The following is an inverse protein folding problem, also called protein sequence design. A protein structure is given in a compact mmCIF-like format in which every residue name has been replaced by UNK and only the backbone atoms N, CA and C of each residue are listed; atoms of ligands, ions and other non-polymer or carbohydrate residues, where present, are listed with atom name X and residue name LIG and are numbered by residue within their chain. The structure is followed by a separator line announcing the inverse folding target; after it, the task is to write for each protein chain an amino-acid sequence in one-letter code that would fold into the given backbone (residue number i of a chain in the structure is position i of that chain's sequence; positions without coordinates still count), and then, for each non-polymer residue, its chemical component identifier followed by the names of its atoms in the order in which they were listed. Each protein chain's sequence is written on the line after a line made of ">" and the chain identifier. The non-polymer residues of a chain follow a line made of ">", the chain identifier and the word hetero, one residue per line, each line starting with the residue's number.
data_IF_652270823254
#
_entry.id   IF_652270823254
#
_cell.length_a   1.000
_cell.length_b   1.000
_cell.length_c   1.000
_cell.angle_alpha   90.00
_cell.angle_beta   90.00
_cell.angle_gamma   90.00
#
_symmetry.space_group_name_H-M   'P 1'
#
loop_
_entity.id
_entity.type
_entity.pdbx_description
1 polymer ?
#
# COMPACT_ATOMS: atom_id res chain seq x y z
N UNK A 1 2.73 -8.96 22.21
CA UNK A 1 2.66 -8.61 20.39
C UNK A 1 1.60 -8.84 19.64
N UNK A 2 0.57 -8.27 19.96
CA UNK A 2 -0.94 -9.04 18.99
C UNK A 2 -0.34 -8.52 17.43
N UNK A 3 -0.12 -9.30 16.84
CA UNK A 3 -0.34 -9.66 15.67
C UNK A 3 -2.18 -9.43 15.07
N UNK A 4 -2.45 -8.15 14.47
CA UNK A 4 -3.47 -8.16 14.18
C UNK A 4 -3.52 -9.28 12.83
N UNK A 5 -4.00 -9.96 12.47
CA UNK A 5 -3.73 -10.71 11.07
C UNK A 5 -4.45 -9.90 10.07
N UNK A 6 -3.87 -9.04 9.33
CA UNK A 6 -3.98 -8.37 7.98
C UNK A 6 -4.32 -9.46 6.84
N UNK A 7 -5.89 -9.71 6.67
CA UNK A 7 -6.25 -10.42 5.72
C UNK A 7 -6.49 -9.88 4.44
N UNK A 8 -6.63 -10.53 2.85
CA UNK A 8 -6.59 -9.66 1.91
C UNK A 8 -7.55 -10.88 1.16
N UNK A 9 -8.59 -11.02 1.25
CA UNK A 9 -9.26 -11.36 0.12
C UNK A 9 -9.53 -11.32 -1.19
N UNK A 10 -9.57 -12.23 -2.49
CA UNK A 10 -9.79 -11.17 -3.61
C UNK A 10 -8.31 -11.27 -4.46
N UNK A 11 -7.57 -11.49 -4.15
CA UNK A 11 -5.84 -11.12 -4.50
C UNK A 11 -5.82 -10.77 -5.77
N UNK A 12 -6.25 -12.44 -5.87
CA UNK A 12 -6.27 -13.01 -7.51
C UNK A 12 -6.83 -12.06 -8.17
N UNK A 13 -7.88 -11.15 -8.03
CA UNK A 13 -9.19 -10.62 -9.13
C UNK A 13 -7.93 -9.39 -9.61
N UNK A 14 -6.43 -8.74 -8.87
CA UNK A 14 -5.76 -7.70 -8.92
C UNK A 14 -5.23 -8.40 -10.72
N UNK A 15 -5.26 -7.57 -11.52
CA UNK A 15 -4.69 -7.78 -12.98
C UNK A 15 -3.37 -8.23 -12.93
N UNK A 16 -2.94 -9.15 -13.86
CA UNK A 16 -1.71 -9.67 -13.89
C UNK A 16 -0.71 -8.64 -15.01
N UNK A 17 -1.32 -8.08 -15.54
CA UNK A 17 -1.15 -7.24 -16.67
C UNK A 17 -1.77 -5.93 -16.45
N UNK A 18 -1.10 -4.70 -17.33
CA UNK A 18 -1.73 -3.73 -17.05
C UNK A 18 -1.71 -3.02 -16.28
N UNK A 19 -2.37 -1.86 -16.31
CA UNK A 19 -2.62 -0.76 -15.11
C UNK A 19 -4.16 -1.15 -14.50
N UNK A 20 -4.27 -0.66 -13.17
CA UNK A 20 -5.26 -1.22 -12.38
C UNK A 20 -5.32 0.36 -11.31
N UNK A 21 -6.67 0.73 -11.00
CA UNK A 21 -6.76 1.37 -10.33
C UNK A 21 -7.52 0.88 -9.05
N UNK A 22 -7.01 1.10 -7.94
CA UNK A 22 -7.65 0.60 -6.17
C UNK A 22 -8.44 1.79 -5.49
N UNK A 23 -9.76 1.48 -5.75
CA UNK A 23 -10.15 2.58 -4.89
C UNK A 23 -10.16 2.20 -3.24
N UNK A 24 -9.76 2.36 -2.84
CA UNK A 24 -9.30 2.01 -1.11
C UNK A 24 -9.99 3.56 -0.06
N UNK A 25 -10.86 2.75 0.99
CA UNK A 25 -10.97 3.60 2.06
C UNK A 25 -9.95 2.97 3.00
N UNK A 26 -9.24 4.40 4.02
CA UNK A 26 -8.20 3.75 5.01
C UNK A 26 -9.24 4.54 6.54
N UNK A 27 -8.50 3.94 7.58
CA UNK A 27 -8.25 4.95 8.93
C UNK A 27 -7.55 5.66 9.05
N UNK A 28 -7.55 6.37 10.05
CA UNK A 28 -7.17 7.53 10.63
C UNK A 28 -5.30 7.35 10.21
N UNK A 29 -4.89 6.40 10.11
CA UNK A 29 -3.96 6.04 9.87
C UNK A 29 -3.75 4.74 8.33
N UNK A 30 -2.77 5.17 7.48
CA UNK A 30 -2.38 4.17 6.79
C UNK A 30 -1.69 2.96 6.73
N UNK A 31 -2.17 2.09 7.55
CA UNK A 31 -1.68 1.25 8.23
C UNK A 31 -1.88 -0.30 7.15
N UNK A 32 -3.62 0.02 7.15
CA UNK A 32 -3.98 -1.09 6.15
C UNK A 32 -3.02 -1.29 4.39
N UNK A 33 -2.78 -0.05 3.97
CA UNK A 33 -2.45 0.27 2.79
C UNK A 33 -0.92 -0.81 3.01
N UNK A 34 -0.35 0.16 3.94
CA UNK A 34 1.18 -1.05 3.79
C UNK A 34 1.06 -2.46 4.07
N UNK A 35 0.24 -3.20 4.38
CA UNK A 35 0.21 -4.23 4.62
C UNK A 35 -0.66 -4.97 3.45
N UNK A 36 -1.64 -4.00 2.55
CA UNK A 36 -2.02 -4.36 1.17
C UNK A 36 -0.73 -4.30 0.02
N UNK A 37 0.44 -3.34 0.31
CA UNK A 37 1.64 -2.86 -0.57
C UNK A 37 2.28 -4.17 -0.25
N UNK A 38 2.60 -4.83 1.01
CA UNK A 38 3.16 -5.96 0.83
C UNK A 38 2.75 -6.96 1.18
N UNK A 39 1.74 -7.56 0.57
CA UNK A 39 1.25 -8.56 0.05
C UNK A 39 1.46 -8.75 -1.03
N UNK A 40 1.04 -7.18 -2.13
CA UNK A 40 1.11 -7.32 -3.43
C UNK A 40 2.00 -7.30 -4.05
N UNK A 41 3.11 -6.76 -3.43
CA UNK A 41 4.63 -7.32 -3.83
C UNK A 41 5.04 -8.35 -3.63
N UNK A 42 5.07 -9.31 -2.82
CA UNK A 42 5.56 -10.70 -2.42
C UNK A 42 4.80 -11.51 -3.13
N UNK A 43 3.33 -11.71 -3.67
CA UNK A 43 2.75 -12.47 -3.87
C UNK A 43 2.16 -12.31 -5.27
N UNK A 44 2.03 -10.98 -5.47
CA UNK A 44 1.84 -10.92 -6.98
C UNK A 44 2.96 -10.24 -8.00
N UNK A 45 3.94 -9.55 -7.22
CA UNK A 45 4.57 -8.89 -8.02
C UNK A 45 4.64 -7.53 -8.25
N UNK A 46 3.39 -6.52 -7.82
CA UNK A 46 2.78 -5.92 -8.29
C UNK A 46 3.15 -4.63 -7.40
N UNK A 47 3.90 -3.47 -7.89
CA UNK A 47 3.82 -2.18 -7.01
C UNK A 47 3.14 -1.19 -7.19
N UNK A 48 2.14 -0.91 -5.84
CA UNK A 48 1.35 -0.12 -5.79
C UNK A 48 1.61 1.90 -5.65
N UNK A 49 0.81 1.94 -6.17
CA UNK A 49 1.07 3.96 -5.94
C UNK A 49 -0.07 4.55 -5.07
N UNK A 50 -0.19 5.03 -4.19
CA UNK A 50 -0.80 5.97 -3.56
C UNK A 50 -0.82 6.95 -3.54
N UNK A 51 -2.11 8.27 -3.61
CA UNK A 51 -2.34 9.48 -3.73
C UNK A 51 -2.84 9.82 -2.57
N UNK A 52 -1.76 10.40 -1.99
CA UNK A 52 -1.49 10.84 -0.36
C UNK A 52 -1.73 12.83 -0.25
N UNK A 53 -1.81 12.93 0.67
CA UNK A 53 -1.70 14.90 0.83
C UNK A 53 -0.55 15.10 1.06
N UNK A 54 -0.33 16.19 -0.06
CA UNK A 54 1.10 17.19 0.75
C UNK A 54 1.52 16.74 2.23
N UNK A 55 1.13 16.85 3.05
CA UNK A 55 1.36 16.93 4.66
C UNK A 55 2.15 15.82 4.59
N UNK A 56 2.21 14.66 4.05
CA UNK A 56 2.80 13.68 4.47
C UNK A 56 4.23 13.85 4.19
N UNK A 57 4.51 14.56 3.10
CA UNK A 57 5.80 14.89 2.36
C UNK A 57 6.70 15.78 3.14
N UNK A 58 5.70 16.56 4.56
CA UNK A 58 6.24 17.53 5.29
C UNK A 58 6.78 16.97 6.70
N UNK A 59 5.97 15.45 6.96
CA UNK A 59 6.83 14.81 8.10
C UNK A 59 7.81 14.25 7.48
N UNK A 60 9.07 15.11 8.49
CA UNK A 60 10.72 14.26 8.71
C UNK A 60 11.13 13.31 7.81
N UNK A 61 11.91 12.79 7.27
CA UNK A 61 11.93 11.49 6.69
C UNK A 61 11.00 10.33 6.26
N UNK A 62 9.59 10.98 6.16
CA UNK A 62 8.64 9.90 5.31
C UNK A 62 8.84 10.17 3.89
N UNK A 63 9.23 11.32 3.27
CA UNK A 63 9.28 11.38 1.67
C UNK A 63 10.70 10.56 1.05
N UNK A 64 11.55 10.75 2.23
CA UNK A 64 12.70 9.47 1.88
C UNK A 64 12.48 7.94 1.71
N UNK A 65 11.46 7.76 2.81
CA UNK A 65 11.13 6.24 3.21
C UNK A 65 10.02 5.87 1.59
N UNK A 66 8.93 6.81 1.15
CA UNK A 66 8.13 6.48 0.11
C UNK A 66 8.69 6.88 -0.91
N UNK A 67 10.12 7.29 -1.38
CA UNK A 67 11.13 7.29 -2.54
C UNK A 67 11.64 5.86 -2.23
N UNK A 68 12.26 5.08 -1.35
CA UNK A 68 12.91 3.91 -1.48
C UNK A 68 11.90 2.67 -1.43
N UNK A 69 10.71 3.36 -1.32
CA UNK A 69 9.88 2.17 -1.48
C UNK A 69 8.65 2.18 -3.31
N UNK A 70 9.20 2.89 -4.21
CA UNK A 70 9.01 3.31 -5.54
C UNK A 70 9.58 2.42 -6.20
#
# INVERSE_FOLDING_TARGET
>A
MYFVGYEVEGLENIPTQGPALIIFYHAALPIDFYYLFAKLWLYRNRRIRVVADKFVFKIPGLATLLEALE
#
